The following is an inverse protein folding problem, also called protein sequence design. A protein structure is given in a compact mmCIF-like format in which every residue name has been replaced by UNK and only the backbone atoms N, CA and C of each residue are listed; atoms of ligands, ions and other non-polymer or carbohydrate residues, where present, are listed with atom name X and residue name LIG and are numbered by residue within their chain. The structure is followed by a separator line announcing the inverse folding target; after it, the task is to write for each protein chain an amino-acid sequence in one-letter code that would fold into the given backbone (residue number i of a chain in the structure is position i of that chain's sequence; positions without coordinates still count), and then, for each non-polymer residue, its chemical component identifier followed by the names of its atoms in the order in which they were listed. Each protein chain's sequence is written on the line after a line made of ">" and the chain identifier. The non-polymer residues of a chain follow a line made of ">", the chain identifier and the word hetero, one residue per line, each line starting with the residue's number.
data_IF_687245572006
#
_entry.id   IF_687245572006
#
_cell.length_a   1.000
_cell.length_b   1.000
_cell.length_c   1.000
_cell.angle_alpha   90.00
_cell.angle_beta   90.00
_cell.angle_gamma   90.00
#
_symmetry.space_group_name_H-M   'P 1'
#
loop_
_entity.id
_entity.type
_entity.pdbx_description
1 polymer ?
#
# COMPACT_ATOMS: atom_id res chain seq x y z
N UNK A 1 40.95 22.60 -93.66
CA UNK A 1 39.54 22.58 -93.23
C UNK A 1 39.74 22.78 -91.89
N UNK A 2 39.03 23.30 -90.35
CA UNK A 2 39.08 23.15 -89.10
C UNK A 2 37.93 22.11 -88.20
N UNK A 3 38.62 21.44 -87.17
CA UNK A 3 37.45 20.48 -86.62
C UNK A 3 37.27 21.17 -85.00
N UNK A 4 36.57 22.07 -85.28
CA UNK A 4 36.36 23.01 -83.91
C UNK A 4 35.91 21.80 -82.72
N UNK A 5 37.09 21.35 -81.50
CA UNK A 5 36.63 20.93 -80.49
C UNK A 5 35.67 21.26 -79.45
N UNK A 6 34.11 20.55 -79.68
CA UNK A 6 33.25 21.41 -78.59
C UNK A 6 34.02 21.38 -77.33
N UNK A 7 34.13 21.72 -76.23
CA UNK A 7 34.38 21.57 -74.78
C UNK A 7 33.15 21.89 -74.26
N UNK A 8 32.76 20.69 -73.37
CA UNK A 8 32.00 20.37 -72.45
C UNK A 8 32.09 20.92 -71.08
N UNK A 9 31.80 22.02 -70.89
CA UNK A 9 31.41 22.93 -69.45
C UNK A 9 30.77 22.03 -68.38
N UNK A 10 31.35 21.52 -67.53
CA UNK A 10 30.72 20.64 -66.42
C UNK A 10 30.07 21.47 -65.56
N UNK A 11 29.11 21.72 -65.63
CA UNK A 11 28.47 22.74 -64.19
C UNK A 11 27.74 21.65 -63.30
N UNK A 12 28.89 21.41 -62.62
CA UNK A 12 28.32 21.00 -61.50
C UNK A 12 27.72 22.00 -60.46
N UNK A 13 26.26 22.11 -60.16
CA UNK A 13 25.21 22.16 -59.92
C UNK A 13 25.80 22.15 -57.98
N UNK A 14 25.89 22.90 -57.50
CA UNK A 14 26.04 23.08 -55.76
C UNK A 14 25.05 22.87 -55.01
N UNK A 15 25.13 21.43 -54.42
CA UNK A 15 24.54 20.62 -53.72
C UNK A 15 24.52 21.91 -52.74
N UNK A 16 22.99 21.96 -52.16
CA UNK A 16 22.69 22.92 -50.89
C UNK A 16 23.56 22.28 -49.42
N UNK A 17 24.83 22.51 -49.11
CA UNK A 17 25.07 22.20 -47.85
C UNK A 17 23.46 21.91 -46.64
N UNK A 18 23.37 20.96 -46.47
CA UNK A 18 22.63 20.64 -45.38
C UNK A 18 23.00 21.43 -43.90
N UNK A 19 22.51 22.78 -43.91
CA UNK A 19 23.28 23.14 -42.65
C UNK A 19 23.11 22.36 -41.20
N UNK A 20 24.42 21.93 -40.78
CA UNK A 20 24.12 21.33 -39.24
C UNK A 20 23.41 22.44 -38.55
N UNK A 21 22.48 22.14 -38.01
CA UNK A 21 21.32 22.04 -37.09
C UNK A 21 21.34 21.46 -35.49
N UNK A 22 21.62 22.96 -34.63
CA UNK A 22 22.07 22.90 -33.76
C UNK A 22 21.10 22.86 -32.73
N UNK A 23 20.94 22.64 -31.00
CA UNK A 23 20.21 22.90 -30.25
C UNK A 23 20.80 23.95 -29.50
N UNK A 24 19.27 24.99 -29.29
CA UNK A 24 19.69 26.36 -29.18
C UNK A 24 19.39 26.40 -27.68
N UNK A 25 20.58 27.14 -26.85
CA UNK A 25 20.48 26.76 -25.18
C UNK A 25 19.49 27.40 -24.52
N UNK A 26 18.27 28.06 -25.44
CA UNK A 26 16.70 28.35 -24.87
C UNK A 26 16.15 26.89 -24.77
N UNK A 27 16.09 26.32 -25.76
CA UNK A 27 15.43 25.14 -25.71
C UNK A 27 16.28 23.51 -24.90
N UNK A 28 17.10 23.91 -24.76
CA UNK A 28 17.94 23.08 -23.53
C UNK A 28 17.51 23.32 -22.27
N UNK A 29 17.49 24.75 -21.75
CA UNK A 29 17.01 24.79 -21.03
C UNK A 29 15.73 24.24 -20.38
N UNK A 30 15.13 25.08 -21.46
CA UNK A 30 13.20 24.41 -21.40
C UNK A 30 12.85 23.36 -21.00
N UNK A 31 14.00 22.34 -21.45
CA UNK A 31 13.66 20.76 -21.38
C UNK A 31 14.31 20.12 -20.02
N UNK A 32 14.94 21.05 -19.83
CA UNK A 32 15.89 20.49 -18.43
C UNK A 32 14.62 21.24 -17.21
N UNK A 33 14.54 22.39 -17.52
CA UNK A 33 13.09 23.37 -16.75
C UNK A 33 12.47 22.28 -16.42
N UNK A 34 11.41 21.39 -17.44
CA UNK A 34 10.20 20.61 -17.82
C UNK A 34 10.57 19.30 -16.82
N UNK A 35 11.59 19.07 -17.39
CA UNK A 35 12.06 17.79 -16.66
C UNK A 35 12.31 17.92 -14.81
N UNK A 36 13.15 18.59 -14.55
CA UNK A 36 12.80 18.82 -13.12
C UNK A 36 11.66 18.81 -12.72
N UNK A 37 10.60 19.56 -13.23
CA UNK A 37 9.38 20.06 -12.35
C UNK A 37 8.55 18.53 -12.60
N UNK A 38 8.48 17.44 -13.42
CA UNK A 38 8.45 16.15 -13.55
C UNK A 38 8.24 15.84 -12.76
N UNK A 39 10.22 15.60 -12.46
CA UNK A 39 10.43 14.43 -11.71
C UNK A 39 10.31 14.80 -9.98
N UNK A 40 9.91 16.21 -10.03
CA UNK A 40 9.41 16.65 -8.49
C UNK A 40 8.42 15.84 -7.89
N UNK A 41 7.50 15.76 -9.20
CA UNK A 41 5.98 15.68 -8.69
C UNK A 41 5.90 13.59 -8.92
N UNK A 42 6.95 13.31 -9.46
CA UNK A 42 7.18 12.04 -9.72
C UNK A 42 7.53 11.40 -7.97
N UNK A 43 8.88 12.14 -7.76
CA UNK A 43 9.20 12.17 -6.23
C UNK A 43 8.25 12.25 -5.02
N UNK A 44 7.35 13.40 -5.11
CA UNK A 44 6.48 13.36 -4.13
C UNK A 44 5.50 12.11 -4.21
N UNK A 45 5.05 12.14 -4.92
CA UNK A 45 4.10 10.72 -5.44
C UNK A 45 4.67 9.52 -4.81
N UNK A 46 5.56 8.97 -4.89
CA UNK A 46 6.69 8.06 -3.90
C UNK A 46 6.39 8.35 -2.31
N UNK A 47 6.61 9.68 -2.00
CA UNK A 47 6.64 9.80 -0.40
C UNK A 47 5.48 9.00 0.12
N UNK A 48 4.38 9.66 -0.55
CA UNK A 48 2.86 8.89 -0.24
C UNK A 48 2.87 7.09 0.00
N UNK A 49 3.51 6.85 -0.89
CA UNK A 49 3.69 5.24 -0.75
C UNK A 49 4.52 4.63 0.32
N UNK A 50 5.37 5.45 0.65
CA UNK A 50 6.38 4.79 1.92
C UNK A 50 5.29 4.81 3.23
N UNK A 51 4.66 6.17 3.43
CA UNK A 51 3.70 5.66 4.31
C UNK A 51 2.68 5.22 4.37
N UNK A 52 2.09 5.03 3.29
CA UNK A 52 0.99 3.90 3.03
C UNK A 52 1.34 2.74 3.40
N UNK A 53 3.03 1.96 3.05
CA UNK A 53 3.34 1.01 3.18
C UNK A 53 3.71 0.72 5.03
N UNK A 54 4.16 1.74 5.84
CA UNK A 54 4.23 1.84 7.29
C UNK A 54 2.87 1.72 8.05
N UNK A 55 1.55 2.23 6.78
CA UNK A 55 0.15 2.50 7.59
C UNK A 55 -0.06 1.09 7.22
N UNK A 56 -0.13 0.51 6.42
CA UNK A 56 -0.38 -1.50 5.93
C UNK A 56 0.23 -2.02 6.72
N UNK A 57 1.48 -2.39 6.90
CA UNK A 57 2.28 -3.09 8.09
C UNK A 57 1.78 -3.04 9.75
N UNK A 58 1.35 -1.59 9.89
CA UNK A 58 0.50 -1.51 11.27
C UNK A 58 -0.50 -1.97 11.36
N UNK A 59 -1.22 -1.66 10.19
CA UNK A 59 -3.32 -2.87 10.43
C UNK A 59 -2.58 -3.81 10.33
N UNK A 60 -1.53 -4.33 10.08
CA UNK A 60 -1.45 -6.14 9.82
C UNK A 60 -0.95 -6.64 11.47
N UNK A 61 0.33 -5.30 11.67
CA UNK A 61 0.70 -6.37 13.10
C UNK A 61 -0.20 -5.81 14.09
N UNK A 62 -1.19 -4.80 14.30
CA UNK A 62 -1.92 -4.54 15.62
C UNK A 62 -3.21 -5.81 15.64
N UNK A 63 -3.66 -6.34 14.34
CA UNK A 63 -4.48 -6.94 15.17
C UNK A 63 -3.66 -8.70 15.56
N UNK A 64 -2.49 -8.70 14.94
CA UNK A 64 -2.31 -10.08 15.54
C UNK A 64 -1.55 -10.27 17.09
N UNK A 65 -1.02 -8.80 17.90
CA UNK A 65 -1.03 -8.55 18.91
C UNK A 65 -2.26 -8.19 20.16
N UNK A 66 -3.27 -8.04 19.04
CA UNK A 66 -4.56 -8.19 19.43
C UNK A 66 -5.75 -9.44 20.07
N UNK A 67 -4.78 -10.52 19.16
CA UNK A 67 -5.23 -11.73 18.98
C UNK A 67 -4.03 -12.52 20.57
N UNK A 68 -3.29 -11.98 20.38
CA UNK A 68 -2.39 -12.61 21.39
C UNK A 68 -2.97 -12.14 22.73
N UNK A 69 -3.53 -10.69 23.09
CA UNK A 69 -3.76 -10.56 24.44
C UNK A 69 -5.25 -10.59 24.52
N UNK A 70 -6.49 -11.50 23.74
CA UNK A 70 -7.17 -11.91 24.24
C UNK A 70 -7.15 -13.33 24.47
N UNK A 71 -6.00 -14.12 23.98
CA UNK A 71 -5.91 -15.39 24.77
C UNK A 71 -5.08 -14.94 25.54
N UNK A 72 -4.49 -13.96 26.18
CA UNK A 72 -4.01 -14.04 27.35
C UNK A 72 -4.90 -13.90 28.37
N UNK A 73 -6.10 -12.99 28.60
CA UNK A 73 -7.16 -12.67 28.88
C UNK A 73 -7.95 -13.71 29.23
N UNK A 74 -8.58 -14.58 28.13
CA UNK A 74 -8.49 -15.60 28.27
C UNK A 74 -8.63 -16.33 29.17
N UNK A 75 -7.36 -16.83 29.15
CA UNK A 75 -6.59 -17.69 30.21
C UNK A 75 -6.38 -16.93 31.50
N UNK A 76 -7.21 -15.91 31.59
CA UNK A 76 -6.91 -15.28 33.00
C UNK A 76 -8.45 -15.20 33.64
N UNK A 77 -9.25 -15.02 33.02
CA UNK A 77 -10.31 -15.83 33.07
C UNK A 77 -10.92 -17.10 33.71
N UNK A 78 -9.84 -17.89 33.02
CA UNK A 78 -10.21 -19.04 32.77
C UNK A 78 -10.01 -19.30 34.34
N UNK A 79 -9.00 -18.97 35.24
CA UNK A 79 -8.12 -19.08 36.11
C UNK A 79 -8.96 -18.41 37.46
N UNK A 80 -8.81 -17.17 36.74
CA UNK A 80 -10.06 -16.54 38.29
C UNK A 80 -10.90 -16.13 38.39
N UNK A 81 -11.98 -16.65 36.97
CA UNK A 81 -13.57 -16.72 36.84
C UNK A 81 -13.95 -15.74 36.10
N UNK A 82 -14.87 -15.29 36.17
CA UNK A 82 -15.76 -14.33 34.97
C UNK A 82 -16.19 -13.75 35.79
N UNK A 83 -16.11 -12.36 35.84
CA UNK A 83 -16.67 -11.22 36.43
C UNK A 83 -18.02 -11.12 35.96
N UNK A 84 -18.72 -10.77 37.23
CA UNK A 84 -20.02 -9.98 37.35
C UNK A 84 -19.86 -8.56 36.87
N UNK A 85 -18.57 -7.66 37.03
CA UNK A 85 -19.03 -6.25 36.63
C UNK A 85 -17.93 -5.74 35.39
N UNK A 86 -18.50 -5.42 34.58
CA UNK A 86 -17.25 -4.69 33.48
C UNK A 86 -15.90 -4.46 33.81
N UNK A 87 -14.88 -5.02 33.48
CA UNK A 87 -13.44 -4.91 34.05
C UNK A 87 -12.72 -4.43 32.56
N UNK A 88 -11.77 -2.58 32.74
CA UNK A 88 -11.29 -2.23 31.72
C UNK A 88 -10.05 -2.15 32.23
N UNK A 89 -9.35 -2.43 31.58
CA UNK A 89 -7.62 -2.46 31.79
C UNK A 89 -7.08 -2.05 30.39
N UNK A 90 -6.17 -1.55 31.03
CA UNK A 90 -4.88 -1.57 29.55
C UNK A 90 -3.11 -1.57 30.13
N UNK A 91 -2.59 -2.08 28.98
CA UNK A 91 -1.09 -2.69 29.30
C UNK A 91 -0.45 -2.76 27.64
N UNK A 92 0.36 -3.59 28.19
CA UNK A 92 1.10 -4.21 27.29
C UNK A 92 0.13 -5.16 26.26
N UNK A 93 0.50 -5.07 24.89
CA UNK A 93 -0.66 -5.92 24.18
C UNK A 93 -0.36 -7.89 24.14
N UNK A 94 0.86 -8.04 24.75
CA UNK A 94 1.86 -9.24 24.88
C UNK A 94 2.71 -9.37 25.73
N UNK A 95 3.12 -10.56 26.96
CA UNK A 95 3.50 -10.72 27.79
C UNK A 95 5.68 -10.50 27.37
N UNK A 96 5.73 -10.91 25.72
CA UNK A 96 6.97 -11.19 25.74
C UNK A 96 7.46 -9.83 24.07
N UNK A 97 6.45 -9.67 23.60
CA UNK A 97 6.73 -8.82 22.47
C UNK A 97 6.07 -7.60 22.06
N UNK A 98 5.67 -6.67 23.21
CA UNK A 98 5.10 -5.54 22.90
C UNK A 98 6.16 -4.44 22.13
N UNK A 99 6.06 -4.13 20.68
CA UNK A 99 7.02 -3.31 20.04
C UNK A 99 6.54 -1.82 21.02
N UNK A 100 7.08 -1.15 21.33
CA UNK A 100 7.09 0.14 21.84
C UNK A 100 5.96 1.30 20.89
N UNK A 101 5.81 0.79 20.07
CA UNK A 101 4.65 1.51 18.51
C UNK A 101 3.20 1.07 19.15
N UNK A 102 3.37 -0.07 19.90
CA UNK A 102 1.69 -0.10 20.05
C UNK A 102 1.31 -0.87 21.82
N UNK A 103 0.01 0.56 22.06
CA UNK A 103 -0.28 -0.25 23.52
C UNK A 103 -1.73 -0.63 23.24
N UNK A 104 -2.53 -1.60 24.44
CA UNK A 104 -3.27 -1.97 24.36
C UNK A 104 -3.87 -1.57 25.28
N UNK A 105 -5.50 -1.81 25.13
CA UNK A 105 -6.69 -1.37 26.16
C UNK A 105 -7.73 -2.59 25.42
N UNK A 106 -8.12 -3.12 26.89
CA UNK A 106 -9.18 -4.35 26.71
C UNK A 106 -10.34 -3.83 27.82
N UNK A 107 -11.34 -4.34 27.47
CA UNK A 107 -12.85 -4.55 28.21
C UNK A 107 -13.66 -5.63 28.23
N UNK A 108 -13.30 -6.15 29.12
CA UNK A 108 -14.33 -7.35 29.15
C UNK A 108 -15.92 -7.23 29.73
N UNK A 109 -16.99 -7.89 28.84
CA UNK A 109 -18.67 -7.14 29.05
C UNK A 109 -19.48 -7.98 29.12
N UNK A 110 -20.03 -8.39 29.91
CA UNK A 110 -21.10 -9.46 29.93
C UNK A 110 -22.31 -9.61 28.94
N UNK A 111 -22.37 -10.65 27.95
CA UNK A 111 -23.26 -10.30 27.30
C UNK A 111 -24.18 -10.98 27.33
N UNK A 112 -25.54 -10.70 27.37
CA UNK A 112 -26.65 -11.34 27.32
C UNK A 112 -27.07 -12.08 26.07
N UNK A 113 -27.01 -13.41 25.70
CA UNK A 113 -27.75 -14.00 24.75
C UNK A 113 -29.06 -14.03 24.65
N UNK A 114 -29.43 -13.32 23.23
CA UNK A 114 -31.04 -13.61 23.36
C UNK A 114 -31.37 -15.25 23.54
N UNK A 115 -32.39 -15.53 23.97
CA UNK A 115 -33.02 -16.89 23.83
C UNK A 115 -33.51 -17.56 22.67
N UNK A 116 -32.90 -18.78 22.38
CA UNK A 116 -32.96 -19.65 21.33
C UNK A 116 -34.25 -19.42 21.03
N UNK A 117 -34.74 -18.77 19.42
CA UNK A 117 -36.21 -19.33 19.42
C UNK A 117 -36.68 -20.84 19.09
N UNK A 118 -37.53 -21.06 20.19
CA UNK A 118 -38.13 -22.90 20.15
C UNK A 118 -37.83 -23.45 19.25
N UNK A 119 -37.87 -23.04 17.52
CA UNK A 119 -38.21 -23.12 16.16
C UNK A 119 -36.89 -23.81 15.47
N UNK A 120 -35.95 -22.98 16.08
CA UNK A 120 -34.46 -23.21 14.96
C UNK A 120 -33.43 -24.58 15.55
N UNK A 121 -34.05 -25.54 16.36
CA UNK A 121 -33.71 -26.98 16.72
C UNK A 121 -34.89 -27.86 16.22
N UNK A 122 -35.69 -27.82 15.92
CA UNK A 122 -36.80 -28.49 15.11
C UNK A 122 -36.68 -28.82 13.84
N UNK A 123 -35.29 -29.26 13.46
CA UNK A 123 -35.07 -30.16 12.13
C UNK A 123 -34.34 -31.19 12.17
N UNK A 124 -35.31 -32.26 11.63
CA UNK A 124 -35.04 -33.80 11.53
C UNK A 124 -34.12 -34.47 13.00
N UNK A 125 -34.54 -34.60 13.76
CA UNK A 125 -34.54 -36.12 14.38
C UNK A 125 -35.22 -37.28 13.62
N UNK A 126 -33.77 -37.99 13.22
CA UNK A 126 -34.67 -39.16 12.39
C UNK A 126 -34.88 -40.34 13.29
N UNK A 127 -35.76 -40.39 13.35
CA UNK A 127 -36.92 -41.33 14.28
C UNK A 127 -36.43 -42.83 13.52
N UNK A 128 -35.36 -43.65 13.65
CA UNK A 128 -35.12 -44.86 13.78
C UNK A 128 -35.22 -45.60 15.13
N UNK A 129 -36.17 -46.44 14.91
CA UNK A 129 -37.05 -47.25 15.97
C UNK A 129 -38.02 -48.28 15.70
N UNK A 130 -38.18 -49.36 15.47
CA UNK A 130 -38.94 -50.45 15.31
C UNK A 130 -40.09 -50.52 14.91
#
# INVERSE_FOLDING_TARGET
>A
MIARSVSRGNSRLPTPARGKRGFTLLEVLIAVAILGLGLSVILSAQAGLFNNAARAENMSVAPELLRCKMNEVELDLLEKGYGIIDQKDSGPCCADESDKRFSCEWKVELIKLPEPSSGAFAGDAGIAGD
#
